data_IF_341697779185
#
_entry.id   IF_341697779185
#
_cell.length_a   1.000
_cell.length_b   1.000
_cell.length_c   1.000
_cell.angle_alpha   90.00
_cell.angle_beta   90.00
_cell.angle_gamma   90.00
#
_symmetry.space_group_name_H-M   'P 1'
#
loop_
_entity.id
_entity.type
_entity.pdbx_description
1 polymer ?
#
# COMPACT_ATOMS: atom_id res chain seq x y z
N UNK A 1 8.68 -22.54 -30.53
CA UNK A 1 10.29 -22.15 -30.05
C UNK A 1 10.67 -20.89 -30.38
N UNK A 2 11.15 -20.70 -31.57
CA UNK A 2 12.10 -19.78 -31.92
C UNK A 2 11.45 -18.31 -31.55
N UNK A 3 10.21 -17.95 -31.98
CA UNK A 3 9.32 -16.51 -30.90
C UNK A 3 9.49 -16.46 -29.37
N UNK A 4 9.32 -17.69 -28.51
CA UNK A 4 9.76 -17.45 -27.29
C UNK A 4 10.80 -16.79 -26.97
N UNK A 5 11.95 -18.04 -27.42
CA UNK A 5 13.58 -17.54 -27.01
C UNK A 5 13.45 -15.62 -27.82
N UNK A 6 13.42 -15.29 -28.58
CA UNK A 6 13.35 -14.26 -29.12
C UNK A 6 13.09 -13.39 -28.74
N UNK A 7 11.78 -13.44 -27.38
CA UNK A 7 10.83 -12.56 -26.59
C UNK A 7 11.77 -12.42 -25.17
N UNK A 8 12.19 -13.57 -24.77
CA UNK A 8 13.14 -13.60 -23.93
C UNK A 8 14.60 -12.73 -23.89
N UNK A 9 14.90 -13.23 -24.98
CA UNK A 9 16.34 -12.73 -25.59
C UNK A 9 16.07 -10.85 -25.49
N UNK A 10 15.10 -10.27 -26.15
CA UNK A 10 14.48 -9.07 -25.92
C UNK A 10 14.38 -8.56 -24.73
N UNK A 11 13.93 -9.38 -24.01
CA UNK A 11 13.41 -8.95 -22.43
C UNK A 11 14.76 -9.26 -21.74
N UNK A 12 16.38 -9.85 -21.76
CA UNK A 12 17.17 -9.77 -21.31
C UNK A 12 18.36 -8.74 -22.27
N UNK A 13 17.62 -8.14 -23.23
CA UNK A 13 18.82 -7.34 -23.84
C UNK A 13 18.42 -6.05 -23.73
N UNK A 14 17.12 -5.57 -22.49
CA UNK A 14 16.35 -4.60 -22.43
C UNK A 14 16.75 -4.12 -20.80
N UNK A 15 17.67 -5.45 -20.13
CA UNK A 15 17.95 -5.15 -19.27
C UNK A 15 19.71 -4.49 -18.96
N UNK A 16 20.33 -4.63 -19.96
CA UNK A 16 21.69 -4.05 -19.92
C UNK A 16 21.68 -2.83 -20.68
N UNK A 17 20.54 -2.09 -21.37
CA UNK A 17 20.56 -0.37 -21.01
C UNK A 17 19.84 0.08 -20.51
N UNK A 18 20.81 1.04 -19.81
CA UNK A 18 20.40 2.62 -18.55
C UNK A 18 20.26 2.19 -17.15
N UNK A 19 21.18 2.98 -16.84
CA UNK A 19 20.96 3.06 -14.83
C UNK A 19 19.62 3.47 -14.70
N UNK A 20 18.71 1.98 -15.20
CA UNK A 20 16.80 2.58 -14.93
C UNK A 20 16.89 2.80 -13.46
N UNK A 21 16.75 3.82 -12.81
CA UNK A 21 16.11 4.34 -12.05
C UNK A 21 14.63 4.14 -12.15
N UNK A 22 13.63 4.01 -11.01
CA UNK A 22 12.37 4.21 -10.88
C UNK A 22 11.52 5.61 -10.86
N UNK A 23 12.20 6.62 -10.66
CA UNK A 23 11.90 8.03 -10.22
C UNK A 23 12.81 8.44 -11.42
N UNK A 24 12.17 9.06 -12.50
CA UNK A 24 12.30 10.25 -13.62
C UNK A 24 11.61 11.72 -13.03
N UNK A 25 12.86 12.58 -12.87
CA UNK A 25 12.27 13.86 -12.64
C UNK A 25 12.61 14.95 -13.73
N UNK A 26 11.76 16.18 -13.45
CA UNK A 26 11.62 16.84 -14.67
C UNK A 26 12.86 17.73 -14.73
N UNK A 27 12.77 18.49 -16.06
CA UNK A 27 13.89 19.32 -16.41
C UNK A 27 13.21 21.35 -15.54
N UNK A 28 13.98 22.14 -15.69
CA UNK A 28 13.67 23.29 -15.62
C UNK A 28 12.71 23.74 -16.54
N UNK A 29 12.90 23.29 -17.70
CA UNK A 29 12.63 24.06 -18.99
C UNK A 29 11.13 23.64 -18.85
N UNK A 30 10.61 22.06 -18.25
CA UNK A 30 9.23 21.26 -18.39
C UNK A 30 8.66 21.92 -17.03
N UNK A 31 9.51 22.41 -16.00
CA UNK A 31 8.80 22.38 -15.03
C UNK A 31 7.97 24.16 -15.14
N UNK A 32 8.97 24.84 -16.34
CA UNK A 32 8.18 26.48 -16.85
C UNK A 32 7.30 25.96 -17.31
N UNK A 33 6.93 24.87 -18.33
CA UNK A 33 5.97 24.63 -19.46
C UNK A 33 4.85 24.45 -18.73
N UNK A 34 5.14 23.06 -17.90
CA UNK A 34 4.09 22.49 -16.97
C UNK A 34 3.14 23.62 -16.39
N UNK A 35 3.43 24.39 -16.09
CA UNK A 35 2.51 25.85 -14.80
C UNK A 35 1.66 25.08 -14.00
N UNK A 36 -0.10 25.65 -13.87
CA UNK A 36 -1.14 25.10 -13.11
C UNK A 36 -1.37 23.98 -14.30
N UNK A 37 -1.48 22.72 -13.42
CA UNK A 37 -1.77 21.23 -14.11
C UNK A 37 -2.70 20.62 -13.28
N UNK A 38 -3.82 19.82 -13.79
CA UNK A 38 -4.96 19.15 -13.63
C UNK A 38 -3.99 18.13 -12.73
N UNK A 39 -4.87 17.87 -11.50
CA UNK A 39 -4.32 16.77 -10.17
C UNK A 39 -5.18 15.83 -10.42
N UNK A 40 -5.05 14.00 -11.00
CA UNK A 40 -6.17 13.32 -10.95
C UNK A 40 -5.96 12.23 -10.03
N UNK A 41 -6.44 11.79 -8.98
CA UNK A 41 -6.31 10.64 -8.36
C UNK A 41 -6.79 9.67 -8.37
N UNK A 42 -6.57 8.61 -9.11
CA UNK A 42 -6.71 7.18 -9.25
C UNK A 42 -7.78 6.56 -7.98
N UNK A 43 -8.68 5.94 -8.46
CA UNK A 43 -9.70 5.12 -7.55
C UNK A 43 -8.88 4.34 -6.91
N UNK A 44 -8.60 4.03 -5.58
CA UNK A 44 -8.29 2.59 -4.92
C UNK A 44 -9.42 2.27 -5.00
N UNK A 45 -9.64 0.76 -5.41
CA UNK A 45 -10.75 -0.29 -5.53
C UNK A 45 -10.84 -0.92 -4.57
N UNK A 46 -9.55 -1.19 -3.64
CA UNK A 46 -9.34 -2.41 -2.58
C UNK A 46 -9.07 -1.79 -1.16
N UNK A 47 -9.31 -0.76 -1.33
CA UNK A 47 -9.22 -0.25 0.63
C UNK A 47 -8.52 -0.63 0.93
N UNK A 48 -8.00 -0.77 2.75
CA UNK A 48 -7.30 -0.65 3.67
C UNK A 48 -6.82 -2.30 3.63
N UNK A 49 -5.93 -2.62 2.35
CA UNK A 49 -5.26 -4.57 1.83
C UNK A 49 -4.10 -4.81 3.33
N UNK A 50 -4.53 -5.67 4.03
CA UNK A 50 -3.62 -6.55 5.18
C UNK A 50 -3.13 -7.29 3.98
N UNK A 51 -1.97 -7.58 4.12
CA UNK A 51 -1.01 -8.28 3.49
C UNK A 51 -0.86 -9.82 3.71
N UNK A 52 -0.18 -10.49 3.24
CA UNK A 52 -0.41 -12.37 3.58
C UNK A 52 0.59 -12.31 4.66
N UNK A 53 0.25 -13.00 6.06
CA UNK A 53 1.33 -13.56 6.41
C UNK A 53 2.36 -14.09 5.59
N UNK A 54 3.71 -13.53 6.09
CA UNK A 54 5.09 -14.20 5.02
C UNK A 54 5.77 -15.18 6.58
N UNK A 55 6.04 -16.33 5.40
CA UNK A 55 6.33 -17.51 6.06
C UNK A 55 7.93 -17.10 5.72
N UNK A 56 8.78 -16.61 7.07
CA UNK A 56 9.82 -16.89 6.78
C UNK A 56 10.84 -16.10 5.74
N UNK A 57 10.13 -15.42 4.68
CA UNK A 57 11.29 -15.18 3.79
C UNK A 57 11.72 -13.85 3.65
N UNK A 58 13.22 -13.67 4.17
CA UNK A 58 14.32 -12.34 4.10
C UNK A 58 14.76 -11.72 3.11
N UNK A 59 13.38 -11.14 2.31
CA UNK A 59 13.44 -9.84 1.73
C UNK A 59 13.43 -8.74 2.13
N UNK A 60 14.17 -9.10 3.41
CA UNK A 60 14.57 -7.55 3.49
C UNK A 60 15.55 -6.84 2.62
N UNK A 61 14.78 -5.63 1.76
CA UNK A 61 15.77 -4.76 0.74
C UNK A 61 15.19 -4.57 -0.58
N UNK A 62 15.65 -3.82 -1.29
CA UNK A 62 15.11 -3.02 -2.74
C UNK A 62 14.49 -3.99 -3.43
N UNK A 63 14.66 -5.50 -3.61
CA UNK A 63 14.35 -6.57 -3.80
C UNK A 63 12.91 -6.70 -3.84
N UNK A 64 12.00 -6.87 -2.55
CA UNK A 64 11.29 -6.23 -2.08
C UNK A 64 10.53 -5.59 -2.78
N UNK A 65 10.56 -4.52 -3.22
CA UNK A 65 9.89 -3.34 -3.17
C UNK A 65 10.07 -3.07 -5.04
N UNK A 66 10.94 -3.70 -5.50
CA UNK A 66 11.16 -3.52 -6.86
C UNK A 66 9.46 -5.03 -7.25
N UNK A 67 9.68 -6.35 -6.51
CA UNK A 67 8.50 -7.27 -6.90
C UNK A 67 7.12 -6.49 -6.50
N UNK A 68 7.00 -5.66 -5.53
CA UNK A 68 5.58 -4.84 -4.77
C UNK A 68 5.46 -3.86 -5.85
N UNK A 69 6.60 -3.09 -6.18
CA UNK A 69 6.60 -1.96 -7.14
C UNK A 69 5.82 -2.00 -8.34
N UNK A 70 6.14 -2.91 -9.09
CA UNK A 70 5.86 -3.92 -10.48
C UNK A 70 4.74 -4.63 -10.20
N UNK A 71 4.88 -5.43 -9.37
CA UNK A 71 3.70 -6.54 -8.91
C UNK A 71 2.18 -5.31 -8.60
N UNK A 72 2.36 -4.82 -7.70
CA UNK A 72 1.43 -4.44 -7.02
C UNK A 72 0.30 -3.58 -7.70
N UNK A 73 1.11 -2.71 -8.99
CA UNK A 73 0.04 -2.06 -9.91
C UNK A 73 -0.25 -2.65 -10.81
N UNK A 74 0.26 -4.00 -11.58
CA UNK A 74 -0.49 -4.52 -12.39
C UNK A 74 -0.23 -6.38 -12.71
N UNK A 75 0.52 -6.88 -11.57
CA UNK A 75 0.82 -8.19 -11.76
C UNK A 75 0.95 -9.36 -10.48
N UNK A 76 0.20 -9.02 -9.40
CA UNK A 76 1.02 -9.42 -7.83
C UNK A 76 -0.22 -10.70 -7.97
N UNK A 77 -0.13 -11.89 -8.86
CA UNK A 77 -0.29 -12.80 -9.17
C UNK A 77 -0.06 -14.14 -8.60
N UNK A 78 1.06 -14.82 -7.96
CA UNK A 78 1.24 -16.32 -8.18
C UNK A 78 1.56 -16.66 -6.78
N UNK A 79 1.93 -15.77 -5.70
CA UNK A 79 2.55 -16.31 -4.44
C UNK A 79 1.44 -16.26 -3.10
N UNK A 80 -0.11 -16.00 -3.48
CA UNK A 80 -0.92 -15.56 -2.52
C UNK A 80 -1.93 -17.39 -2.05
N UNK A 81 -2.32 -18.02 -3.11
CA UNK A 81 -2.80 -19.13 -3.48
C UNK A 81 -2.35 -19.81 -3.03
N UNK A 82 -0.86 -20.36 -2.78
CA UNK A 82 -0.09 -21.22 -2.29
C UNK A 82 0.01 -21.24 -0.45
N UNK A 83 0.11 -19.84 0.16
CA UNK A 83 0.52 -19.26 1.02
C UNK A 83 -1.04 -20.26 1.68
N UNK A 84 -2.13 -19.72 1.26
CA UNK A 84 -3.74 -19.90 1.65
C UNK A 84 -3.70 -21.05 2.17
N UNK A 85 -3.18 -22.14 1.19
CA UNK A 85 -3.51 -23.71 1.39
C UNK A 85 -2.28 -24.05 2.76
N UNK A 86 -1.90 -23.45 2.96
CA UNK A 86 -0.53 -24.27 4.05
C UNK A 86 -0.82 -23.61 5.30
N UNK A 87 -1.52 -22.34 5.61
CA UNK A 87 -1.87 -21.75 6.84
C UNK A 87 -3.40 -21.00 7.08
N UNK A 88 -4.26 -22.13 6.73
CA UNK A 88 -5.67 -21.52 6.64
C UNK A 88 -6.33 -20.89 7.57
N UNK A 89 -5.78 -20.90 9.34
CA UNK A 89 -6.80 -20.43 9.92
C UNK A 89 -5.86 -19.15 10.38
N UNK A 90 -4.40 -18.78 10.01
CA UNK A 90 -3.89 -17.52 10.00
C UNK A 90 -4.56 -16.92 8.98
N UNK A 91 -4.60 -17.37 7.53
CA UNK A 91 -5.17 -16.22 6.48
C UNK A 91 -6.85 -16.31 6.71
N UNK A 92 -7.99 -17.02 7.56
CA UNK A 92 -9.01 -16.64 8.01
C UNK A 92 -9.33 -15.41 8.61
N UNK A 93 -8.19 -15.25 10.03
CA UNK A 93 -8.01 -14.28 10.84
C UNK A 93 -7.46 -12.98 10.05
N UNK A 94 -6.61 -13.25 9.23
CA UNK A 94 -6.26 -12.05 8.62
C UNK A 94 -7.27 -11.59 7.63
N UNK A 95 -8.12 -12.21 6.83
CA UNK A 95 -9.22 -11.89 5.70
C UNK A 95 -10.33 -11.05 6.69
N UNK A 96 -10.69 -11.79 8.19
CA UNK A 96 -11.45 -10.86 9.23
C UNK A 96 -11.11 -9.77 9.83
N UNK A 97 -9.66 -9.68 10.07
CA UNK A 97 -9.17 -8.51 9.97
C UNK A 97 -9.40 -7.32 9.20
N UNK A 98 -9.29 -7.69 7.70
CA UNK A 98 -9.45 -6.78 6.93
C UNK A 98 -10.77 -6.43 6.81
N UNK A 99 -11.49 -6.91 6.54
CA UNK A 99 -13.15 -6.98 6.35
C UNK A 99 -13.62 -6.07 7.34
N UNK A 100 -12.97 -6.28 8.91
CA UNK A 100 -13.31 -5.50 10.01
C UNK A 100 -12.71 -4.08 9.69
N UNK A 101 -11.64 -3.80 9.31
CA UNK A 101 -10.57 -2.39 8.93
C UNK A 101 -12.09 -1.57 7.95
N UNK A 102 -11.69 -2.37 6.75
CA UNK A 102 -13.15 -2.18 5.56
C UNK A 102 -13.83 -1.19 6.39
N UNK A 103 -14.78 -1.69 7.70
CA UNK A 103 -16.05 -1.43 7.82
C UNK A 103 -15.57 0.04 7.92
N UNK A 104 -14.85 0.58 8.52
CA UNK A 104 -14.06 2.28 8.91
C UNK A 104 -13.51 2.55 7.89
N UNK A 105 -12.81 2.11 6.90
CA UNK A 105 -11.73 2.68 5.92
C UNK A 105 -12.19 1.78 4.98
N UNK A 106 -13.39 2.28 4.32
CA UNK A 106 -14.17 2.23 2.87
C UNK A 106 -13.16 2.44 1.82
N UNK A 107 -12.73 2.12 0.76
CA UNK A 107 -12.42 2.70 -0.30
C UNK A 107 -12.31 4.30 -0.92
N UNK A 108 -13.18 4.63 -0.74
CA UNK A 108 -14.43 5.37 -0.82
C UNK A 108 -13.86 6.86 0.13
N UNK A 109 -14.00 6.26 1.25
CA UNK A 109 -12.95 7.28 2.55
C UNK A 109 -11.77 7.73 2.32
N UNK A 110 -11.28 6.61 1.47
CA UNK A 110 -9.87 7.02 1.46
C UNK A 110 -9.11 7.81 0.26
N UNK A 111 -10.33 7.52 -0.61
CA UNK A 111 -10.22 8.04 -1.98
C UNK A 111 -10.72 9.72 -1.91
N UNK A 112 -11.61 9.88 -1.13
CA UNK A 112 -12.16 10.88 -0.97
C UNK A 112 -10.81 12.04 0.43
N UNK A 113 -10.17 11.49 0.90
CA UNK A 113 -9.39 11.77 1.43
C UNK A 113 -7.88 12.60 1.21
N UNK A 114 -7.50 11.49 0.09
CA UNK A 114 -6.53 11.77 -0.76
C UNK A 114 -7.06 13.06 -1.66
N UNK A 115 -8.32 12.58 -2.45
CA UNK A 115 -8.26 13.32 -3.24
C UNK A 115 -8.22 15.38 -2.15
N UNK A 116 -8.94 15.39 -1.34
CA UNK A 116 -9.15 16.42 -0.51
C UNK A 116 -8.04 17.45 -0.49
N UNK A 117 -7.00 16.51 0.37
CA UNK A 117 -5.83 16.97 0.56
C UNK A 117 -5.00 17.55 -0.49
N UNK A 118 -5.45 17.00 -1.67
CA UNK A 118 -4.69 17.66 -3.10
C UNK A 118 -5.63 19.17 -3.12
N UNK A 119 -6.52 18.83 -2.80
CA UNK A 119 -7.61 20.60 -3.43
C UNK A 119 -7.03 21.10 -1.94
N UNK A 120 -6.31 20.87 -0.74
CA UNK A 120 -6.33 21.58 0.22
C UNK A 120 -4.68 22.13 0.28
N UNK A 121 -3.96 21.62 -0.74
CA UNK A 121 -2.44 22.55 -1.22
C UNK A 121 -2.58 23.89 -1.64
N UNK A 122 -1.41 24.54 -0.58
CA UNK A 122 -1.89 25.97 -1.42
C UNK A 122 -1.55 26.71 -2.07
N UNK A 123 -2.36 26.21 -3.09
CA UNK A 123 -2.37 26.75 -4.62
C UNK A 123 -1.70 28.37 -4.96
N UNK A 124 -0.89 28.81 -4.35
CA UNK A 124 -0.23 30.09 -5.12
C UNK A 124 0.94 30.07 -6.30
N UNK A 125 0.60 30.31 -7.66
CA UNK A 125 1.61 29.87 -8.34
C UNK A 125 2.40 30.94 -8.08
N UNK A 126 4.32 30.84 -7.99
CA UNK A 126 5.08 30.96 -8.14
C UNK A 126 5.28 30.81 -9.38
N UNK A 127 5.86 32.36 -10.38
CA UNK A 127 6.09 32.00 -11.74
C UNK A 127 7.21 31.23 -11.56
N UNK A 128 7.04 30.08 -12.39
CA UNK A 128 7.73 29.35 -12.66
C UNK A 128 7.84 27.81 -12.43
N UNK A 129 6.86 27.80 -11.27
CA UNK A 129 6.46 26.80 -10.39
C UNK A 129 4.82 25.74 -11.24
N UNK A 130 5.22 24.46 -11.22
CA UNK A 130 3.88 23.43 -10.67
C UNK A 130 2.90 23.86 -10.00
N UNK A 131 1.98 24.10 -9.96
CA UNK A 131 0.74 24.08 -8.75
C UNK A 131 -0.25 23.18 -9.35
N UNK A 132 -0.98 22.69 -8.45
CA UNK A 132 -2.52 21.90 -8.93
C UNK A 132 -3.38 22.60 -9.19
N UNK A 133 -3.93 22.38 -10.35
CA UNK A 133 -5.36 23.59 -11.06
C UNK A 133 -6.61 23.16 -10.10
N UNK A 134 -7.07 21.90 -11.03
CA UNK A 134 -8.11 21.55 -10.96
C UNK A 134 -8.08 19.75 -10.54
N UNK A 135 -8.53 19.33 -9.28
CA UNK A 135 -8.13 18.09 -9.11
C UNK A 135 -9.67 17.22 -8.95
N UNK A 136 -9.31 15.77 -9.12
CA UNK A 136 -10.42 14.92 -9.97
C UNK A 136 -10.07 13.84 -9.36
N UNK A 137 -11.43 13.08 -9.64
CA UNK A 137 -11.09 11.30 -9.39
C UNK A 137 -11.26 10.32 -10.83
N UNK A 138 -10.40 9.69 -10.79
CA UNK A 138 -10.69 8.87 -12.36
C UNK A 138 -10.55 6.79 -11.57
N UNK A 139 -11.28 6.78 -12.77
CA UNK A 139 -10.91 5.15 -12.67
C UNK A 139 -10.22 4.63 -13.96
N UNK A 140 -9.10 3.43 -13.42
CA UNK A 140 -8.43 2.51 -14.38
C UNK A 140 -9.21 1.87 -15.38
N UNK A 141 -10.68 1.79 -14.63
CA UNK A 141 -11.59 0.81 -15.17
C UNK A 141 -12.09 1.39 -16.70
N UNK A 142 -12.52 2.92 -16.92
CA UNK A 142 -12.94 3.48 -17.32
C UNK A 142 -11.66 4.34 -18.63
N UNK A 143 -10.63 4.69 -17.25
CA UNK A 143 -9.43 5.00 -18.23
C UNK A 143 -8.44 4.38 -17.88
N UNK A 144 -8.20 3.02 -18.72
CA UNK A 144 -6.84 1.91 -18.69
C UNK A 144 -5.40 2.44 -19.12
N UNK A 145 -5.26 3.39 -19.66
CA UNK A 145 -4.56 4.65 -20.47
C UNK A 145 -3.84 5.44 -19.42
N UNK A 146 -2.65 5.85 -19.37
CA UNK A 146 -2.63 7.36 -18.29
C UNK A 146 -2.58 8.56 -18.71
N UNK A 147 -3.37 9.31 -17.92
CA UNK A 147 -3.87 10.52 -18.64
C UNK A 147 -2.92 11.49 -19.31
N UNK A 148 -2.63 12.19 -19.96
CA UNK A 148 -2.11 13.36 -20.90
C UNK A 148 -2.59 14.45 -19.84
N UNK A 149 -1.38 15.21 -20.10
CA UNK A 149 -1.93 16.82 -19.28
C UNK A 149 -2.15 17.30 -18.23
N UNK A 150 -1.66 15.86 -17.32
CA UNK A 150 -2.70 15.69 -16.15
C UNK A 150 -1.65 14.82 -15.44
N UNK A 151 -1.33 15.39 -13.46
CA UNK A 151 -0.82 14.62 -12.36
C UNK A 151 -1.80 13.48 -12.44
N UNK A 152 -1.00 12.25 -12.76
CA UNK A 152 -1.84 11.40 -12.37
C UNK A 152 -1.33 10.57 -10.95
N UNK A 153 -2.22 10.38 -10.16
CA UNK A 153 -1.97 9.87 -8.81
C UNK A 153 -2.56 8.84 -8.19
N UNK A 154 -1.64 7.63 -8.18
CA UNK A 154 -2.16 6.34 -7.56
C UNK A 154 -1.96 5.91 -6.33
N UNK A 155 -2.57 5.29 -5.55
CA UNK A 155 -2.22 5.28 -3.83
C UNK A 155 -2.47 3.64 -3.84
N UNK A 156 -1.76 2.56 -2.97
CA UNK A 156 -2.03 1.60 -2.39
C UNK A 156 -1.89 1.53 -1.04
N UNK A 157 -2.60 1.12 -0.24
CA UNK A 157 -2.78 1.15 1.33
C UNK A 157 -2.78 -0.31 1.58
N UNK A 158 -1.58 -0.88 2.73
CA UNK A 158 -1.22 -1.84 2.78
C UNK A 158 -0.97 -2.11 4.47
N UNK A 159 -1.60 -3.01 5.25
CA UNK A 159 -1.10 -3.25 6.44
C UNK A 159 -0.31 -4.45 6.38
N UNK A 160 0.78 -3.98 7.17
CA UNK A 160 1.91 -5.31 7.69
C UNK A 160 1.18 -6.76 7.69
N UNK A 161 1.85 -7.31 7.89
CA UNK A 161 1.69 -9.10 7.67
C UNK A 161 1.02 -9.52 9.62
N UNK A 162 1.55 -9.04 10.39
CA UNK A 162 0.86 -8.66 11.75
C UNK A 162 0.04 -7.44 12.10
N UNK A 163 -0.82 -6.77 11.04
CA UNK A 163 -1.39 -5.70 11.29
C UNK A 163 -0.84 -4.71 12.27
N UNK A 164 0.49 -4.88 12.58
CA UNK A 164 1.36 -4.23 13.30
C UNK A 164 1.94 -2.67 12.85
N UNK A 165 1.96 -2.51 11.52
CA UNK A 165 1.94 -1.46 10.94
C UNK A 165 1.34 -1.20 9.14
N UNK A 166 1.17 0.01 8.81
CA UNK A 166 0.49 0.58 8.05
C UNK A 166 2.05 1.14 7.08
N UNK A 167 1.34 0.56 5.44
CA UNK A 167 2.42 1.18 4.68
C UNK A 167 1.51 1.89 3.69
N UNK A 168 1.42 2.83 3.12
CA UNK A 168 0.82 3.89 2.18
C UNK A 168 2.01 3.92 0.71
N UNK A 169 1.45 3.75 -0.63
CA UNK A 169 2.53 4.03 -1.10
C UNK A 169 2.21 4.50 -2.47
N UNK A 170 2.36 5.79 -2.79
CA UNK A 170 1.89 6.57 -4.05
C UNK A 170 2.76 6.49 -5.33
N UNK A 171 2.56 6.26 -6.40
CA UNK A 171 2.92 6.67 -7.51
C UNK A 171 2.49 7.78 -8.18
N UNK A 172 3.27 8.80 -8.18
CA UNK A 172 2.95 9.91 -8.91
C UNK A 172 3.83 10.29 -10.88
N UNK A 173 2.57 10.14 -11.65
CA UNK A 173 3.08 10.38 -13.09
C UNK A 173 2.51 11.79 -13.65
N UNK A 174 3.54 12.27 -14.74
CA UNK A 174 2.66 13.48 -15.36
C UNK A 174 3.29 12.75 -16.61
N UNK A 175 2.19 12.93 -18.06
CA UNK A 175 2.78 12.49 -19.25
C UNK A 175 2.34 14.18 -19.82
N UNK A 176 2.99 14.68 -20.50
CA UNK A 176 3.19 15.34 -21.46
C UNK A 176 1.66 15.49 -22.44
N UNK A 177 1.48 16.28 -23.53
CA UNK A 177 0.44 16.95 -24.45
C UNK A 177 0.24 15.32 -25.58
N UNK A 178 1.57 15.31 -25.82
CA UNK A 178 2.11 14.01 -26.44
C UNK A 178 2.10 12.60 -25.85
N UNK A 179 1.43 12.49 -24.80
CA UNK A 179 1.44 11.13 -23.92
C UNK A 179 2.64 10.33 -23.78
N UNK A 180 4.07 11.28 -23.97
CA UNK A 180 4.87 10.95 -23.67
C UNK A 180 5.02 11.28 -22.40
N UNK A 181 5.15 9.96 -20.94
CA UNK A 181 5.60 10.16 -19.94
C UNK A 181 7.06 10.89 -19.34
N UNK A 182 6.95 12.15 -18.73
CA UNK A 182 7.84 12.55 -18.53
C UNK A 182 8.40 13.45 -17.09
N UNK A 183 7.43 12.51 -16.07
CA UNK A 183 7.52 12.37 -14.94
C UNK A 183 7.30 11.29 -14.22
N UNK A 184 7.75 10.44 -13.64
CA UNK A 184 7.34 9.48 -12.06
C UNK A 184 8.03 9.55 -10.82
N UNK A 185 7.49 9.19 -10.02
CA UNK A 185 8.31 8.89 -8.89
C UNK A 185 7.09 8.26 -7.78
N UNK A 186 8.24 7.92 -6.78
CA UNK A 186 7.38 6.49 -5.69
C UNK A 186 7.47 7.71 -4.33
N UNK A 187 6.26 7.77 -3.73
CA UNK A 187 6.15 8.30 -2.37
C UNK A 187 6.16 7.52 -0.87
N UNK A 188 6.99 6.64 -0.28
CA UNK A 188 6.20 5.79 0.80
C UNK A 188 6.10 5.92 2.07
N UNK A 189 4.95 6.35 2.16
CA UNK A 189 4.98 5.90 3.79
C UNK A 189 4.80 4.90 4.79
N UNK A 190 5.44 4.94 6.23
CA UNK A 190 5.53 3.76 6.76
C UNK A 190 4.67 4.66 8.58
N UNK A 191 4.03 4.01 8.78
CA UNK A 191 3.32 4.48 10.66
C UNK A 191 4.62 3.76 11.44
N UNK A 192 4.24 4.40 12.70
CA UNK A 192 4.88 3.45 13.72
C UNK A 192 4.25 1.65 14.24
N UNK A 193 5.19 1.71 14.23
CA UNK A 193 4.89 -0.20 14.17
C UNK A 193 3.85 -0.41 15.72
N UNK A 194 2.90 -0.72 15.92
CA UNK A 194 1.97 -1.26 17.45
C UNK A 194 3.06 -2.42 17.79
N UNK A 195 2.84 -2.19 18.63
CA UNK A 195 4.03 -3.36 19.67
C UNK A 195 2.75 -4.63 20.20
N UNK A 196 2.63 -5.79 19.95
CA UNK A 196 1.99 -6.86 20.63
C UNK A 196 2.20 -6.62 21.98
N UNK A 197 0.61 -6.70 22.73
CA UNK A 197 0.57 -6.74 24.14
C UNK A 197 1.50 -8.02 24.34
N UNK A 198 1.77 -7.81 25.96
CA UNK A 198 2.96 -9.00 26.80
C UNK A 198 1.23 -9.91 26.78
N UNK A 199 1.40 -10.92 27.00
CA UNK A 199 0.74 -11.67 27.52
C UNK A 199 0.23 -11.90 29.35
N UNK A 200 -0.74 -10.94 29.63
CA UNK A 200 -1.04 -10.88 31.20
C UNK A 200 -2.43 -11.82 31.10
N UNK A 201 -2.89 -11.85 32.44
CA UNK A 201 -4.57 -12.12 32.18
C UNK A 201 -5.49 -11.53 31.64
N UNK A 202 -5.31 -10.53 31.69
CA UNK A 202 -5.98 -8.98 31.14
C UNK A 202 -6.57 -9.03 29.52
N UNK A 203 -4.94 -9.13 29.33
CA UNK A 203 -4.87 -9.58 28.12
C UNK A 203 -5.60 -10.51 27.26
N UNK A 204 -5.34 -11.94 28.00
CA UNK A 204 -5.78 -13.13 27.67
C UNK A 204 -7.64 -12.82 27.53
N UNK A 205 -7.92 -12.05 28.74
CA UNK A 205 -9.31 -11.85 28.50
C UNK A 205 -9.72 -10.67 27.44
N UNK A 206 -9.14 -10.13 27.33
CA UNK A 206 -9.03 -9.52 26.06
C UNK A 206 -9.45 -9.87 24.52
N UNK A 207 -8.33 -11.06 24.87
CA UNK A 207 -8.64 -11.61 23.22
C UNK A 207 -9.88 -12.29 23.19
N UNK A 208 -10.04 -13.30 23.95
CA UNK A 208 -11.58 -13.88 24.49
C UNK A 208 -12.22 -13.26 24.00
N UNK A 209 -12.35 -11.79 24.79
CA UNK A 209 -13.67 -10.88 24.01
C UNK A 209 -13.01 -10.68 22.90
N UNK A 210 -12.39 -10.24 22.44
CA UNK A 210 -12.12 -9.88 20.91
C UNK A 210 -12.46 -10.98 19.91
N UNK A 211 -12.37 -12.14 20.15
CA UNK A 211 -12.85 -13.60 19.52
C UNK A 211 -14.13 -13.69 19.98
N UNK A 212 -14.66 -13.46 21.01
CA UNK A 212 -16.18 -13.62 21.14
C UNK A 212 -16.80 -12.33 20.27
N UNK A 213 -16.42 -11.41 19.91
CA UNK A 213 -17.12 -10.27 20.09
C UNK A 213 -17.29 -9.74 18.35
N UNK A 214 -16.25 -10.74 17.25
CA UNK A 214 -15.81 -11.02 15.99
C UNK A 214 -16.73 -12.32 15.38
N UNK A 215 -16.50 -13.20 16.20
CA UNK A 215 -17.56 -14.37 15.90
C UNK A 215 -19.15 -13.83 15.76
N UNK A 216 -20.01 -13.50 16.93
CA UNK A 216 -21.12 -12.91 16.72
C UNK A 216 -21.26 -11.59 16.00
N UNK A 217 -20.43 -10.78 14.90
CA UNK A 217 -20.64 -9.55 14.16
C UNK A 217 -21.59 -9.96 13.10
N UNK A 218 -21.49 -10.37 12.65
CA UNK A 218 -22.58 -10.58 11.33
C UNK A 218 -23.78 -11.51 11.83
N UNK A 219 -24.01 -12.03 12.75
CA UNK A 219 -25.31 -12.51 13.09
C UNK A 219 -26.01 -11.54 14.18
N UNK A 220 -24.90 -10.92 14.84
CA UNK A 220 -25.39 -10.52 16.31
C UNK A 220 -25.69 -11.59 17.53
N UNK A 221 -24.92 -13.16 16.90
CA UNK A 221 -25.09 -14.11 18.04
C UNK A 221 -24.00 -14.98 17.88
N UNK A 222 -23.56 -15.45 19.11
CA UNK A 222 -22.79 -16.46 18.84
C UNK A 222 -22.63 -18.11 18.05
N UNK A 223 -21.91 -18.01 16.85
CA UNK A 223 -22.38 -18.81 16.12
C UNK A 223 -22.45 -20.63 16.85
N UNK A 224 -23.59 -21.35 16.66
CA UNK A 224 -23.82 -22.92 16.87
C UNK A 224 -23.06 -23.58 16.67
N UNK A 225 -22.71 -24.27 17.29
CA UNK A 225 -21.68 -25.61 17.80
C UNK A 225 -21.64 -26.43 16.53
N UNK A 226 -22.86 -26.75 16.09
CA UNK A 226 -22.74 -27.71 15.11
C UNK A 226 -22.01 -27.22 13.01
N UNK A 227 -22.01 -25.83 13.21
CA UNK A 227 -21.80 -25.10 11.88
C UNK A 227 -20.17 -25.00 11.66
N UNK A 228 -19.62 -25.08 10.82
CA UNK A 228 -18.28 -24.49 10.84
C UNK A 228 -17.99 -23.24 11.17
N UNK A 229 -18.71 -22.08 11.39
CA UNK A 229 -18.10 -21.35 12.13
C UNK A 229 -18.42 -21.21 13.61
N UNK A 230 -18.97 -22.15 14.14
CA UNK A 230 -19.26 -22.78 15.45
C UNK A 230 -18.02 -23.76 15.82
N UNK A 231 -17.36 -24.28 15.20
CA UNK A 231 -16.02 -25.16 15.15
C UNK A 231 -15.60 -24.58 15.35
N UNK A 232 -15.05 -23.53 14.30
CA UNK A 232 -14.16 -22.22 14.62
C UNK A 232 -14.18 -21.51 15.83
N UNK A 233 -15.17 -21.17 16.00
CA UNK A 233 -14.86 -20.28 16.99
C UNK A 233 -14.95 -20.82 18.71
N UNK A 234 -15.15 -22.06 18.72
CA UNK A 234 -14.97 -22.86 19.96
C UNK A 234 -13.35 -22.79 20.01
N UNK A 235 -13.42 -23.76 18.76
CA UNK A 235 -11.47 -24.09 18.49
C UNK A 235 -10.81 -22.59 18.73
N UNK A 236 -11.18 -21.67 18.51
CA UNK A 236 -10.36 -19.87 18.81
C UNK A 236 -10.57 -19.78 20.18
N UNK A 237 -10.97 -20.12 21.31
CA UNK A 237 -11.79 -19.84 22.12
C UNK A 237 -10.62 -20.69 23.02
N UNK A 238 -10.33 -22.15 23.12
CA UNK A 238 -9.54 -23.21 23.59
C UNK A 238 -7.98 -22.71 23.47
N UNK A 239 -7.69 -22.04 22.24
CA UNK A 239 -6.61 -22.18 21.89
C UNK A 239 -5.94 -20.62 22.45
N UNK A 240 -7.01 -19.51 22.35
CA UNK A 240 -6.73 -18.22 23.46
C UNK A 240 -6.53 -18.48 24.75
N UNK A 241 -7.06 -20.12 25.75
CA UNK A 241 -6.49 -19.73 26.76
C UNK A 241 -5.08 -20.42 26.68
N UNK A 242 -4.72 -20.92 25.92
CA UNK A 242 -2.87 -21.72 25.84
C UNK A 242 -2.25 -20.32 26.79
N UNK A 243 -0.68 -20.54 27.46
CA UNK A 243 0.37 -20.19 27.90
C UNK A 243 0.94 -18.78 27.00
N UNK A 244 0.79 -19.14 25.58
CA UNK A 244 1.13 -17.83 24.77
C UNK A 244 0.63 -17.51 23.62
N UNK A 245 0.78 -16.76 22.81
CA UNK A 245 0.16 -15.57 22.00
C UNK A 245 0.56 -16.43 20.61
N UNK A 246 -0.01 -16.75 19.85
CA UNK A 246 0.50 -17.16 18.36
C UNK A 246 0.31 -15.50 17.64
N UNK A 247 0.93 -15.98 16.52
CA UNK A 247 1.14 -14.77 15.41
C UNK A 247 -0.60 -14.13 15.40
N UNK A 248 -1.15 -14.98 14.76
CA UNK A 248 -2.62 -14.87 14.68
C UNK A 248 -3.72 -14.20 15.63
N UNK A 249 -3.20 -14.41 17.08
CA UNK A 249 -3.55 -13.88 18.30
C UNK A 249 -3.37 -12.21 18.39
N UNK A 250 -1.96 -12.19 18.26
CA UNK A 250 -1.28 -10.58 18.52
C UNK A 250 -1.74 -9.51 17.35
N UNK A 251 -1.95 -10.19 16.29
CA UNK A 251 -2.54 -9.80 14.89
C UNK A 251 -4.28 -8.84 15.56
N UNK A 252 -4.89 -10.38 15.84
CA UNK A 252 -6.62 -9.84 16.21
C UNK A 252 -6.30 -8.73 17.46
N UNK A 253 -5.39 -8.92 18.67
CA UNK A 253 -5.16 -7.94 19.68
C UNK A 253 -4.78 -6.38 19.02
N UNK A 254 -3.74 -6.43 17.97
CA UNK A 254 -3.23 -5.37 16.91
C UNK A 254 -4.04 -4.49 16.48
N UNK A 255 -5.00 -5.20 15.76
CA UNK A 255 -5.99 -4.75 15.06
C UNK A 255 -7.26 -4.05 15.65
N UNK A 256 -7.63 -4.56 17.26
CA UNK A 256 -8.38 -4.00 18.08
C UNK A 256 -7.92 -2.55 18.19
N UNK A 257 -6.45 -2.74 18.71
CA UNK A 257 -5.60 -1.17 18.80
C UNK A 257 -6.06 0.16 17.92
N UNK A 258 -5.84 -0.91 16.36
CA UNK A 258 -5.88 0.22 14.86
C UNK A 258 -7.84 0.39 15.36
N UNK A 259 -8.67 -0.26 15.75
CA UNK A 259 -10.11 -0.19 15.26
C UNK A 259 -10.47 1.01 16.79
N UNK A 260 -9.73 0.77 18.21
CA UNK A 260 -10.36 1.76 19.15
C UNK A 260 -10.75 3.18 18.92
N UNK A 261 -11.45 4.05 19.25
CA UNK A 261 -11.76 5.24 19.05
C UNK A 261 -12.44 5.49 17.68
N UNK A 262 -13.38 4.47 17.01
CA UNK A 262 -13.84 4.70 15.96
C UNK A 262 -12.43 4.77 14.94
N UNK A 263 -11.10 4.19 15.54
CA UNK A 263 -9.94 3.93 14.63
C UNK A 263 -8.95 5.54 14.41
N UNK A 264 -9.31 6.15 15.23
CA UNK A 264 -8.76 7.99 15.78
C UNK A 264 -7.24 7.78 15.24
N UNK A 265 -6.40 6.67 15.29
CA UNK A 265 -5.40 6.46 15.39
C UNK A 265 -4.82 6.08 14.14
N UNK A 266 -5.24 5.31 13.29
CA UNK A 266 -5.48 5.04 12.19
C UNK A 266 -5.71 5.67 10.92
N UNK A 267 -6.86 6.87 11.34
CA UNK A 267 -6.98 8.10 10.70
C UNK A 267 -6.45 9.45 10.87
N UNK A 268 -5.08 9.24 12.00
CA UNK A 268 -4.59 10.25 11.89
C UNK A 268 -3.31 10.16 10.87
N UNK A 269 -2.58 8.44 11.14
CA UNK A 269 -1.76 8.07 10.01
C UNK A 269 -2.11 8.54 8.95
N UNK A 270 -2.65 7.60 8.02
CA UNK A 270 -3.57 7.98 7.07
C UNK A 270 -3.50 9.73 6.70
N UNK A 271 -4.18 10.61 7.58
CA UNK A 271 -4.07 11.81 7.46
C UNK A 271 -2.25 12.45 7.08
N UNK A 272 -1.93 11.80 7.78
CA UNK A 272 -0.19 12.42 7.87
C UNK A 272 0.55 11.81 6.61
N UNK A 273 -0.26 10.67 6.17
CA UNK A 273 0.63 10.20 4.78
C UNK A 273 0.73 10.78 4.01
N UNK A 274 -1.01 11.23 3.85
CA UNK A 274 -1.40 11.92 2.67
C UNK A 274 -0.73 13.54 2.12
N UNK A 275 -1.12 14.15 3.76
CA UNK A 275 -0.63 15.44 3.70
C UNK A 275 1.03 15.12 3.53
N UNK A 276 1.77 14.55 3.58
CA UNK A 276 3.09 13.97 3.56
C UNK A 276 3.32 13.66 1.95
N UNK A 277 2.85 12.95 1.15
CA UNK A 277 2.87 12.48 -0.08
C UNK A 277 2.53 13.63 -0.85
N UNK A 278 1.41 14.30 -0.76
CA UNK A 278 1.12 15.48 -1.39
C UNK A 278 2.47 17.05 -1.57
N UNK A 279 2.62 17.15 0.10
CA UNK A 279 3.78 18.32 0.12
C UNK A 279 4.89 17.57 -0.52
N UNK A 280 5.16 16.61 -1.11
CA UNK A 280 6.77 16.32 -1.30
C UNK A 280 6.57 15.67 -2.49
N UNK A 281 5.44 15.65 -2.88
CA UNK A 281 5.02 15.17 -4.46
C UNK A 281 5.07 16.74 -5.41
N UNK A 282 4.84 17.46 -4.80
CA UNK A 282 4.42 18.90 -5.36
C UNK A 282 6.26 19.59 -4.90
N UNK A 283 6.79 19.50 -4.18
CA UNK A 283 8.46 19.45 -4.16
C UNK A 283 8.98 18.81 -4.95
N UNK A 284 9.28 17.76 -5.15
CA UNK A 284 9.56 16.88 -6.57
C UNK A 284 9.72 17.37 -7.34
N UNK A 285 8.35 17.47 -8.11
CA UNK A 285 7.58 18.04 -9.29
C UNK A 285 8.36 19.65 -9.44
N UNK A 286 8.76 20.46 -8.95
CA UNK A 286 9.44 21.63 -8.62
C UNK A 286 10.33 22.11 -8.47
N UNK A 287 11.66 19.98 -8.19
CA UNK A 287 12.96 20.23 -8.03
C UNK A 287 13.19 20.13 -9.56
N UNK A 288 14.18 20.99 -10.40
CA UNK A 288 14.24 20.53 -11.69
C UNK A 288 16.21 20.09 -11.26
N UNK A 289 16.34 18.49 -11.92
CA UNK A 289 17.22 17.94 -11.82
C UNK A 289 18.42 18.99 -13.36
N UNK A 290 19.55 18.62 -12.79
CA UNK A 290 20.39 19.12 -14.12
C UNK A 290 20.77 17.74 -14.91
N UNK A 291 20.22 18.03 -16.28
CA UNK A 291 20.08 16.13 -16.67
C UNK A 291 22.13 15.49 -16.71
N UNK A 292 22.86 17.06 -16.53
CA UNK A 292 24.26 16.48 -16.31
C UNK A 292 24.70 16.63 -14.76
N UNK A 293 24.17 16.72 -14.41
CA UNK A 293 24.23 16.60 -12.29
C UNK A 293 24.70 14.79 -11.84
N UNK A 294 25.71 15.35 -10.72
CA UNK A 294 25.73 13.79 -9.92
C UNK A 294 24.39 13.53 -9.83
N UNK A 295 24.39 12.37 -9.71
CA UNK A 295 22.57 11.54 -8.97
C UNK A 295 22.46 12.74 -7.58
N UNK A 296 21.39 12.78 -6.83
CA UNK A 296 21.32 13.30 -5.85
C UNK A 296 21.85 12.28 -4.46
N UNK A 297 22.82 13.23 -3.68
CA UNK A 297 23.49 12.28 -2.55
C UNK A 297 22.21 12.14 -1.42
N UNK A 298 22.64 11.29 -1.02
CA UNK A 298 21.71 10.19 0.10
C UNK A 298 21.83 11.08 1.55
N UNK A 299 20.82 11.24 1.96
CA UNK A 299 20.54 11.84 3.64
C UNK A 299 19.05 11.84 3.63
N UNK A 300 18.98 12.13 5.00
CA UNK A 300 17.34 12.78 5.26
C UNK A 300 17.21 14.26 5.29
N UNK A 301 16.25 14.05 4.59
CA UNK A 301 15.93 15.79 4.07
C UNK A 301 15.64 16.27 4.48
N UNK A 302 14.34 15.96 6.07
CA UNK A 302 14.41 16.33 6.93
C UNK A 302 13.79 15.90 7.85
N UNK A 303 14.21 15.97 8.98
CA UNK A 303 13.43 15.38 10.31
C UNK A 303 12.19 16.05 10.95
N UNK A 304 10.27 15.69 10.74
CA UNK A 304 9.91 15.91 11.12
C UNK A 304 9.83 16.63 12.82
N UNK A 305 8.45 17.01 13.46
CA UNK A 305 8.27 17.21 14.60
C UNK A 305 8.05 16.41 15.32
N UNK A 306 7.45 15.72 14.98
CA UNK A 306 7.10 13.89 15.56
C UNK A 306 7.81 12.88 15.73
N UNK A 307 9.23 13.02 15.56
CA UNK A 307 10.35 12.57 14.77
C UNK A 307 10.50 11.78 13.97
N UNK A 308 9.45 12.00 12.92
CA UNK A 308 9.82 11.40 11.27
C UNK A 308 10.79 11.62 10.53
N UNK A 309 11.32 10.87 10.14
CA UNK A 309 12.24 11.19 9.20
C UNK A 309 12.04 11.11 7.85
N UNK A 310 12.12 11.87 6.52
CA UNK A 310 11.81 12.43 5.56
C UNK A 310 13.60 12.02 4.46
N UNK A 311 13.18 11.12 3.91
CA UNK A 311 13.95 10.26 3.27
C UNK A 311 14.42 10.21 1.47
N UNK A 312 15.44 10.47 1.26
CA UNK A 312 15.19 10.56 -0.52
C UNK A 312 16.36 9.70 -0.44
N UNK A 313 15.66 8.14 -1.33
CA UNK A 313 16.82 6.87 -1.45
C UNK A 313 17.57 7.33 -2.34
N UNK A 314 18.82 6.83 -2.13
CA UNK A 314 20.37 7.60 -2.95
C UNK A 314 20.85 6.70 -3.64
N UNK A 315 20.70 5.41 -3.70
CA UNK A 315 21.15 4.35 -4.95
C UNK A 315 19.88 3.06 -5.24
N UNK A 316 20.53 2.51 -6.14
CA UNK A 316 19.82 1.65 -6.76
C UNK A 316 18.19 1.77 -7.37
N UNK A 317 17.54 1.00 -8.09
CA UNK A 317 16.57 1.24 -8.53
C UNK A 317 15.22 1.91 -7.97
N UNK A 318 15.56 2.16 -6.85
CA UNK A 318 14.45 3.04 -5.98
C UNK A 318 15.27 4.84 -5.92
N UNK A 319 16.32 4.62 -6.14
CA UNK A 319 16.75 6.05 -6.28
C UNK A 319 16.12 7.05 -7.06
N UNK A 320 16.20 8.40 -6.32
CA UNK A 320 15.35 9.51 -5.83
C UNK A 320 14.05 9.20 -5.47
N UNK A 321 13.32 8.28 -4.99
CA UNK A 321 12.34 8.00 -4.19
C UNK A 321 12.30 8.19 -3.04
N UNK A 322 11.28 8.62 -2.37
CA UNK A 322 11.00 9.41 -1.23
C UNK A 322 10.32 8.51 0.05
N UNK A 323 10.66 8.32 0.98
CA UNK A 323 10.35 7.34 2.23
C UNK A 323 10.14 8.63 3.29
N UNK A 324 8.97 7.98 3.89
CA UNK A 324 8.55 8.69 5.26
C UNK A 324 8.65 7.67 6.58
N UNK A 325 9.74 7.83 7.10
CA UNK A 325 9.50 6.90 8.15
C UNK A 325 9.61 7.24 9.92
N UNK A 326 9.11 6.86 11.00
CA UNK A 326 9.16 7.10 12.05
C UNK A 326 10.40 7.17 12.48
N UNK A 327 11.31 8.02 13.59
CA UNK A 327 12.45 7.79 13.90
C UNK A 327 12.74 6.52 14.47
N UNK A 328 13.80 5.97 14.38
CA UNK A 328 13.90 4.54 15.09
C UNK A 328 12.66 3.18 14.38
N UNK A 329 12.84 3.58 13.61
CA UNK A 329 12.22 2.21 13.06
C UNK A 329 13.18 1.56 12.33
N UNK A 330 13.95 0.56 12.65
CA UNK A 330 14.58 -0.40 12.04
C UNK A 330 13.46 -0.93 11.43
N UNK A 331 13.03 -1.13 9.86
CA UNK A 331 12.79 -1.42 8.83
C UNK A 331 12.15 -3.18 9.53
N UNK A 332 11.71 -3.16 9.84
CA UNK A 332 10.78 -4.72 10.40
C UNK A 332 9.67 -5.53 10.75
N UNK A 333 8.68 -4.71 9.69
CA UNK A 333 7.51 -5.00 9.22
C UNK A 333 7.67 -5.25 8.07
N UNK A 334 7.13 -6.91 7.79
CA UNK A 334 7.04 -7.34 6.71
C UNK A 334 5.61 -6.43 5.99
N UNK A 335 6.16 -6.61 4.79
CA UNK A 335 4.76 -6.40 3.90
C UNK A 335 5.01 -7.28 2.54
N UNK A 336 4.18 -8.39 3.08
CA UNK A 336 4.13 -9.41 1.54
C UNK A 336 3.21 -8.58 0.50
N UNK A 337 2.23 -9.77 -0.47
CA UNK A 337 1.13 -8.82 -1.30
C UNK A 337 0.05 -8.72 -0.64
N UNK A 338 -0.99 -8.07 -1.09
CA UNK A 338 -2.34 -7.58 -0.60
C UNK A 338 -3.17 -8.49 -0.79
N UNK A 339 -4.20 -9.04 0.07
CA UNK A 339 -5.03 -9.99 0.62
C UNK A 339 -6.24 -9.28 -0.86
N UNK A 340 -6.33 -8.26 -0.92
CA UNK A 340 -7.65 -7.86 -1.51
C UNK A 340 -7.18 -8.16 -2.97
N UNK A 341 -5.80 -8.09 -3.47
CA UNK A 341 -5.59 -8.35 -5.09
C UNK A 341 -5.89 -9.89 -5.18
N UNK A 342 -5.57 -10.59 -4.28
CA UNK A 342 -5.98 -11.70 -4.35
C UNK A 342 -7.28 -12.37 -4.38
N UNK A 343 -8.84 -11.81 -3.59
CA UNK A 343 -9.58 -11.96 -3.34
C UNK A 343 -10.55 -11.51 -4.97
N UNK A 344 -10.09 -10.34 -5.47
CA UNK A 344 -10.75 -9.69 -6.72
C UNK A 344 -10.24 -10.44 -8.34
N UNK A 345 -9.03 -11.72 -7.75
CA UNK A 345 -8.60 -12.39 -8.89
C UNK A 345 -9.36 -14.14 -8.76
N UNK A 346 -9.47 -14.45 -7.43
CA UNK A 346 -10.10 -15.51 -7.41
C UNK A 346 -11.75 -15.85 -8.20
N UNK A 347 -12.40 -14.64 -7.59
CA UNK A 347 -13.84 -14.32 -8.58
C UNK A 347 -13.76 -14.50 -9.86
N UNK A 348 -12.63 -13.87 -10.33
CA UNK A 348 -12.52 -13.47 -11.90
C UNK A 348 -11.93 -14.99 -12.53
N UNK A 349 -10.84 -15.50 -11.82
CA UNK A 349 -10.42 -16.74 -12.46
C UNK A 349 -11.46 -17.45 -12.09
N UNK A 350 -12.55 -18.14 -11.37
CA UNK A 350 -13.61 -18.95 -11.16
C UNK A 350 -14.95 -18.74 -12.29
N UNK A 351 -14.77 -17.51 -12.89
CA UNK A 351 -15.49 -17.10 -13.94
C UNK A 351 -14.73 -17.27 -14.86
N UNK A 352 -13.80 -17.82 -14.97
CA UNK A 352 -12.84 -17.74 -16.65
C UNK A 352 -13.30 -19.71 -16.42
N UNK A 353 -12.76 -20.14 -15.48
CA UNK A 353 -12.83 -21.53 -15.29
C UNK A 353 -14.18 -22.28 -15.32
N UNK A 354 -15.35 -21.31 -15.01
CA UNK A 354 -16.92 -22.09 -15.32
C UNK A 354 -16.77 -21.37 -17.00
N UNK A 355 -16.82 -20.66 -17.17
CA UNK A 355 -16.62 -19.96 -19.03
C UNK A 355 -15.69 -21.10 -19.53
N UNK A 356 -15.04 -21.93 -19.10
CA UNK A 356 -14.41 -22.70 -19.94
C UNK A 356 -14.69 -24.30 -19.71
N UNK A 357 -15.72 -24.41 -18.60
CA UNK A 357 -16.64 -25.32 -18.83
C UNK A 357 -17.35 -26.02 -19.39
N UNK A 358 -18.29 -24.71 -20.14
CA UNK A 358 -19.40 -24.37 -20.83
C UNK A 358 -19.02 -24.46 -22.19
N UNK A 359 -17.83 -24.49 -22.46
CA UNK A 359 -16.93 -24.93 -23.97
C UNK A 359 -16.76 -26.51 -24.35
#
# INVERSE_FOLDING_TARGET
MKKIACVLAALSLGACASDATFARHMTAQQITQMGATPVAVTDNNFGLAPTWPSSNNSMSGAAGQMSQGLSGLGAGLLVGGVIAMMEADTHRRAVQNADELETIFTAETLNRAMEQTFRDLPGRPVDGSITASDVSRVQKVTHPEGLNDTIEIITIYNMSDYSNGVRIMSEVTYRDAAGVQVYKNLFTYYSAELQAPELTPDVRASLVAAITRRASRATGAIPTSGTTAGVDYIRDIRDARDDFLTRAEKSILVSEQWLQNDGAMLRAEIANAHSLIARYAMVDLNRAVDPTGAPPSVGGIETLPDGRIVEQVGDGFMAGTYVFRPAGATLKASFSGPIALSRNQTSRNYWLLESLKNQ
#
